data_IF_782919539314
#
_entry.id   IF_782919539314
#
_cell.length_a   1.000
_cell.length_b   1.000
_cell.length_c   1.000
_cell.angle_alpha   90.00
_cell.angle_beta   90.00
_cell.angle_gamma   90.00
#
_symmetry.space_group_name_H-M   'P 1'
#
loop_
_entity.id
_entity.type
_entity.pdbx_description
1 polymer ?
#
# COMPACT_ATOMS: atom_id res chain seq x y z
N UNK A 1 -5.02 0.95 -5.83
CA UNK A 1 -4.25 1.93 -5.87
C UNK A 1 -3.66 2.17 -5.11
N UNK A 2 -2.31 2.40 -4.76
CA UNK A 2 -1.44 2.51 -3.28
C UNK A 2 -0.62 4.09 -4.05
N UNK A 3 -0.88 5.05 -2.73
CA UNK A 3 0.01 6.62 -3.26
C UNK A 3 0.84 6.14 -1.89
N UNK A 4 2.62 6.56 -1.88
CA UNK A 4 3.12 6.64 -1.27
C UNK A 4 3.90 7.53 -0.79
N UNK A 5 4.20 7.92 0.29
CA UNK A 5 5.61 9.17 0.47
C UNK A 5 6.58 8.42 1.35
N UNK A 6 7.55 8.72 0.80
CA UNK A 6 8.81 8.94 1.21
C UNK A 6 9.21 9.34 3.01
N UNK A 7 9.94 8.78 3.44
CA UNK A 7 10.21 9.15 4.86
C UNK A 7 11.71 9.95 4.57
N UNK A 8 12.01 11.25 4.73
CA UNK A 8 13.16 11.97 4.76
C UNK A 8 14.31 11.32 5.87
N UNK A 9 15.26 10.90 5.48
CA UNK A 9 16.18 10.20 6.29
C UNK A 9 16.42 11.62 7.72
N UNK A 10 16.68 11.52 8.93
CA UNK A 10 16.96 12.18 9.79
C UNK A 10 18.63 12.37 9.02
N UNK A 11 19.68 13.80 9.02
CA UNK A 11 20.71 14.27 9.29
C UNK A 11 21.33 13.69 10.47
N UNK A 12 22.88 12.50 10.27
CA UNK A 12 23.11 12.36 11.30
C UNK A 12 23.87 13.36 12.34
N UNK A 13 23.64 13.28 13.31
CA UNK A 13 24.18 13.73 14.59
C UNK A 13 24.74 13.31 15.48
N UNK A 14 25.85 13.82 15.35
CA UNK A 14 27.19 12.92 15.84
C UNK A 14 26.74 12.55 17.70
N UNK A 15 26.88 11.25 17.85
CA UNK A 15 26.88 11.00 19.33
C UNK A 15 27.38 12.00 20.48
N UNK A 16 26.46 12.04 21.27
CA UNK A 16 26.62 12.81 22.46
C UNK A 16 26.87 11.77 23.44
N UNK A 17 28.06 11.01 24.07
CA UNK A 17 28.16 10.65 25.46
C UNK A 17 27.07 11.11 26.60
N UNK A 18 26.43 10.28 27.29
CA UNK A 18 25.35 10.46 27.97
C UNK A 18 25.29 8.43 28.88
N UNK A 19 25.15 8.93 29.67
CA UNK A 19 25.03 7.74 30.98
C UNK A 19 23.59 6.83 30.82
N UNK A 20 24.01 5.56 31.88
CA UNK A 20 22.69 4.85 31.59
C UNK A 20 21.63 5.02 32.36
N UNK A 21 20.71 5.50 31.74
CA UNK A 21 19.20 4.85 32.25
C UNK A 21 18.82 4.02 32.00
N UNK A 22 18.41 3.49 33.56
CA UNK A 22 17.76 2.23 33.88
C UNK A 22 16.09 2.45 33.49
N UNK A 23 15.97 1.34 32.63
CA UNK A 23 13.97 1.40 33.28
C UNK A 23 13.21 2.06 32.38
N UNK A 24 12.76 1.39 30.90
CA UNK A 24 11.87 1.62 30.06
C UNK A 24 11.25 1.02 29.72
N UNK A 25 10.00 0.08 30.32
CA UNK A 25 9.79 -1.16 29.30
C UNK A 25 9.45 -0.75 27.84
N UNK A 26 9.69 -2.05 27.38
CA UNK A 26 9.88 -1.94 25.62
C UNK A 26 8.43 -2.15 25.35
N UNK A 27 7.47 -0.88 25.07
CA UNK A 27 6.34 -1.00 24.47
C UNK A 27 7.06 -2.09 23.33
N UNK A 28 6.06 -3.23 23.05
CA UNK A 28 6.25 -4.17 21.76
C UNK A 28 6.27 -3.52 20.29
N UNK A 29 7.99 -3.55 19.96
CA UNK A 29 7.84 -3.14 18.66
C UNK A 29 6.24 -3.21 17.51
N UNK A 30 5.62 -2.80 17.00
CA UNK A 30 4.78 -2.59 16.26
C UNK A 30 5.77 -3.40 15.07
N UNK A 31 5.51 -4.60 14.52
CA UNK A 31 5.56 -5.18 13.22
C UNK A 31 5.47 -3.82 12.64
N UNK A 32 6.06 -3.58 11.53
CA UNK A 32 5.59 -3.34 10.19
C UNK A 32 4.47 -3.88 10.11
N UNK A 33 3.42 -2.85 9.45
CA UNK A 33 1.84 -3.66 9.14
C UNK A 33 2.05 -4.42 7.82
N UNK A 34 1.69 -5.37 7.30
CA UNK A 34 1.34 -6.13 5.74
C UNK A 34 0.83 -4.81 4.95
N UNK A 35 1.20 -4.60 3.81
CA UNK A 35 0.33 -4.11 2.76
C UNK A 35 -0.76 -4.28 3.08
N UNK A 36 -1.81 -5.23 3.50
CA UNK A 36 -3.26 -5.94 3.39
C UNK A 36 -3.99 -4.82 4.67
N UNK A 37 -2.89 -4.69 5.74
CA UNK A 37 -3.70 -4.33 6.67
C UNK A 37 -3.84 -2.46 6.74
N UNK A 38 -3.28 -2.26 5.55
CA UNK A 38 -3.52 -0.84 4.99
C UNK A 38 -4.78 -0.68 4.26
N UNK A 39 -4.41 -1.75 3.09
CA UNK A 39 -5.46 -1.73 2.29
C UNK A 39 -6.99 -1.57 2.36
N UNK A 40 -7.36 -2.60 3.06
CA UNK A 40 -8.47 -2.59 3.63
C UNK A 40 -9.17 -1.70 4.55
N UNK A 41 -8.23 -1.23 5.36
CA UNK A 41 -8.52 -0.34 6.37
C UNK A 41 -9.64 0.74 6.54
N UNK A 42 -9.49 1.18 5.52
CA UNK A 42 -10.54 2.16 4.92
C UNK A 42 -11.57 2.23 3.84
N UNK A 43 -11.85 0.59 3.66
CA UNK A 43 -12.56 -0.17 2.59
C UNK A 43 -13.92 -0.23 3.26
N UNK A 44 -15.29 0.25 3.13
CA UNK A 44 -16.35 -0.08 3.09
C UNK A 44 -16.54 -1.81 3.60
N UNK A 45 -17.36 -2.23 5.31
CA UNK A 45 -17.07 -3.74 5.43
C UNK A 45 -18.21 -4.35 3.93
N UNK A 46 -18.86 -3.37 3.59
CA UNK A 46 -20.13 -4.52 2.49
C UNK A 46 -19.47 -4.78 1.25
N UNK A 47 -18.51 -3.56 0.66
CA UNK A 47 -17.70 -4.13 -0.28
C UNK A 47 -16.81 -4.94 -0.03
N UNK A 48 -16.32 -5.28 0.92
CA UNK A 48 -15.18 -6.65 1.23
C UNK A 48 -15.97 -7.60 1.46
N UNK A 49 -17.18 -7.89 1.79
CA UNK A 49 -18.08 -8.97 2.54
C UNK A 49 -18.44 -9.51 1.29
N UNK A 50 -18.28 -9.20 -0.27
CA UNK A 50 -18.24 -9.45 -1.15
C UNK A 50 -17.39 -11.05 -1.55
N UNK A 51 -16.14 -10.71 -0.83
CA UNK A 51 -14.76 -11.43 -1.01
C UNK A 51 -14.40 -12.24 0.24
N UNK A 52 -14.24 -13.38 -0.49
CA UNK A 52 -13.35 -14.59 0.55
C UNK A 52 -12.01 -14.38 1.44
N UNK A 53 -11.66 -14.17 2.47
CA UNK A 53 -10.49 -13.78 3.12
C UNK A 53 -9.06 -14.12 2.06
N UNK A 54 -9.42 -15.51 1.55
CA UNK A 54 -7.87 -15.85 0.89
C UNK A 54 -7.96 -14.96 -0.61
N UNK A 55 -9.27 -14.51 -1.10
CA UNK A 55 -8.79 -13.32 -2.50
C UNK A 55 -8.45 -12.35 -1.64
N UNK A 56 -8.99 -11.77 -0.97
CA UNK A 56 -8.66 -10.19 -0.57
C UNK A 56 -6.79 -10.67 -0.09
N UNK A 57 -6.09 -11.46 0.20
CA UNK A 57 -5.32 -11.80 0.66
C UNK A 57 -4.13 -12.20 -0.34
N UNK A 58 -4.85 -12.54 -1.54
CA UNK A 58 -4.21 -12.88 -2.98
C UNK A 58 -3.93 -11.78 -3.64
N UNK A 59 -5.42 -10.32 -3.26
CA UNK A 59 -5.34 -9.35 -4.21
C UNK A 59 -4.36 -8.24 -3.71
N UNK A 60 -4.01 -8.61 -2.31
CA UNK A 60 -2.90 -7.85 -1.38
C UNK A 60 -1.25 -8.09 -1.81
N UNK A 61 -1.21 -9.64 -1.99
CA UNK A 61 -0.10 -10.18 -2.58
C UNK A 61 0.10 -9.49 -4.01
N UNK A 62 -0.51 -9.43 -4.46
CA UNK A 62 -0.41 -8.86 -6.37
C UNK A 62 -0.38 -7.24 -5.79
N UNK A 63 -0.72 -6.64 -5.10
CA UNK A 63 -0.33 -5.12 -4.92
C UNK A 63 0.83 -4.88 -4.26
N UNK A 64 1.82 -5.84 -3.31
CA UNK A 64 2.48 -5.88 -2.68
C UNK A 64 3.91 -6.27 -3.73
N UNK A 65 3.50 -7.10 -4.68
CA UNK A 65 4.57 -7.05 -5.86
C UNK A 65 4.86 -6.03 -6.39
N UNK A 66 3.86 -4.95 -7.09
CA UNK A 66 3.94 -3.24 -7.24
C UNK A 66 4.32 -2.67 -6.44
N UNK A 67 4.14 -2.85 -5.06
CA UNK A 67 4.44 -1.61 -4.00
C UNK A 67 5.85 -1.70 -3.73
N UNK A 68 6.55 -3.67 -3.84
CA UNK A 68 8.33 -3.42 -3.65
C UNK A 68 8.60 -3.24 -4.53
N UNK A 69 8.80 -3.13 -6.46
CA UNK A 69 9.03 -2.59 -7.46
C UNK A 69 9.21 -1.42 -7.51
N UNK A 70 8.30 -0.11 -6.45
CA UNK A 70 7.88 1.02 -6.80
C UNK A 70 9.35 1.94 -6.27
N UNK A 71 10.10 2.78 -6.86
CA UNK A 71 11.21 3.79 -6.81
C UNK A 71 10.80 5.17 -6.64
N UNK A 72 11.11 5.56 -5.97
CA UNK A 72 11.04 7.25 -5.55
C UNK A 72 11.01 7.92 -7.24
N UNK A 73 9.76 8.77 -7.85
CA UNK A 73 9.71 9.17 -8.83
C UNK A 73 9.08 8.16 -10.17
N UNK A 74 8.88 7.06 -10.25
CA UNK A 74 8.15 6.41 -10.67
C UNK A 74 7.03 5.93 -10.29
N UNK A 75 6.39 5.57 -11.58
CA UNK A 75 4.69 4.79 -11.47
C UNK A 75 4.99 3.38 -11.71
N UNK A 76 4.15 2.45 -10.66
CA UNK A 76 4.43 1.00 -11.35
C UNK A 76 3.04 0.46 -11.77
N UNK A 77 2.57 0.25 -12.53
CA UNK A 77 0.76 -0.26 -12.93
C UNK A 77 1.13 -1.79 -13.14
N UNK A 78 0.11 -2.57 -12.64
CA UNK A 78 0.52 -3.74 -12.97
C UNK A 78 -1.62 -4.14 -12.95
N UNK A 79 -1.22 -5.03 -13.80
CA UNK A 79 -2.56 -5.61 -14.58
C UNK A 79 -2.59 -6.83 -14.51
N UNK A 80 -3.07 -7.38 -13.61
CA UNK A 80 -3.35 -9.66 -13.26
C UNK A 80 -4.56 -9.55 -13.94
N UNK A 81 -4.73 -9.76 -14.71
CA UNK A 81 -5.91 -10.69 -15.38
C UNK A 81 -6.60 -12.04 -14.70
N UNK A 82 -5.51 -12.86 -14.45
CA UNK A 82 -4.96 -14.20 -14.11
C UNK A 82 -4.60 -14.35 -12.50
N UNK A 83 -5.72 -13.44 -12.17
CA UNK A 83 -5.19 -12.57 -10.69
C UNK A 83 -5.62 -13.65 -9.71
N UNK A 84 -6.42 -14.69 -10.06
CA UNK A 84 -6.81 -15.93 -8.97
C UNK A 84 -7.75 -15.21 -7.88
N UNK A 85 -7.96 -13.66 -7.29
CA UNK A 85 -8.98 -13.40 -7.11
C UNK A 85 -10.73 -13.65 -7.33
N UNK A 86 -11.28 -14.11 -7.09
CA UNK A 86 -12.57 -14.43 -6.92
C UNK A 86 -13.81 -13.78 -6.58
N UNK A 87 -14.63 -12.71 -7.28
CA UNK A 87 -16.31 -12.84 -6.46
C UNK A 87 -17.25 -13.53 -6.58
N UNK A 88 -17.94 -13.80 -5.70
CA UNK A 88 -19.24 -14.72 -6.26
C UNK A 88 -19.14 -15.55 -7.26
N UNK A 89 -18.09 -16.16 -7.44
CA UNK A 89 -17.71 -17.25 -8.75
C UNK A 89 -17.25 -16.81 -9.55
N UNK A 90 -16.74 -15.45 -9.66
CA UNK A 90 -16.64 -15.05 -10.48
C UNK A 90 -15.04 -14.44 -10.96
N UNK A 91 -14.08 -14.68 -11.80
CA UNK A 91 -12.75 -14.65 -11.74
C UNK A 91 -12.58 -12.66 -11.86
N UNK A 92 -11.86 -12.04 -11.26
CA UNK A 92 -11.46 -10.69 -11.37
C UNK A 92 -10.11 -10.35 -11.94
N UNK A 93 -10.31 -9.17 -12.56
CA UNK A 93 -8.45 -8.51 -13.05
C UNK A 93 -8.36 -7.48 -12.10
N UNK A 94 -6.99 -7.80 -11.42
CA UNK A 94 -6.86 -6.81 -10.18
C UNK A 94 -5.87 -5.75 -10.78
N UNK A 95 -6.19 -4.62 -10.98
CA UNK A 95 -5.72 -3.47 -11.08
C UNK A 95 -4.93 -2.51 -10.43
N UNK A 96 -3.52 -2.39 -9.79
CA UNK A 96 -2.33 -1.84 -9.29
C UNK A 96 -1.69 -0.56 -9.51
N UNK A 97 -1.78 0.28 -9.15
CA UNK A 97 -0.87 1.75 -9.62
C UNK A 97 -0.37 2.21 -8.20
N UNK A 98 0.82 2.13 -8.38
CA UNK A 98 1.62 2.63 -7.19
C UNK A 98 2.32 4.00 -7.89
N UNK A 99 2.22 5.23 -7.41
CA UNK A 99 3.37 6.47 -7.41
C UNK A 99 3.36 7.14 -6.42
N UNK A 100 4.25 7.74 -6.15
CA UNK A 100 4.14 9.25 -5.43
C UNK A 100 2.68 9.88 -4.95
N UNK A 101 2.72 10.32 -3.76
CA UNK A 101 1.67 10.68 -3.15
C UNK A 101 1.35 12.17 -3.76
N UNK A 102 0.71 12.12 -4.86
CA UNK A 102 0.20 14.02 -5.77
C UNK A 102 -1.22 14.03 -5.49
N UNK A 103 -1.80 15.27 -5.78
CA UNK A 103 -3.38 15.80 -5.66
C UNK A 103 -3.80 15.24 -7.03
N UNK A 104 -5.02 14.62 -7.08
CA UNK A 104 -5.75 14.21 -8.36
C UNK A 104 -5.28 12.99 -8.55
N UNK A 105 -4.96 12.33 -8.58
CA UNK A 105 -3.82 11.09 -9.38
C UNK A 105 -4.99 10.05 -9.13
N UNK A 106 -6.08 10.22 -7.48
CA UNK A 106 -6.73 9.02 -7.74
C UNK A 106 -7.67 9.36 -8.85
N UNK A 107 -8.61 10.32 -8.87
CA UNK A 107 -9.82 10.73 -9.48
C UNK A 107 -9.20 10.48 -10.62
N UNK A 108 -7.87 10.71 -11.33
CA UNK A 108 -7.79 10.47 -12.85
C UNK A 108 -7.47 9.21 -13.33
N UNK A 109 -6.74 8.24 -12.23
CA UNK A 109 -7.03 7.02 -12.50
C UNK A 109 -8.62 6.27 -12.30
N UNK A 110 -9.14 6.74 -11.56
CA UNK A 110 -10.30 5.99 -11.51
C UNK A 110 -11.35 6.38 -12.61
N UNK A 111 -11.55 7.61 -12.74
CA UNK A 111 -11.55 8.07 -14.25
C UNK A 111 -11.21 7.32 -15.74
N UNK A 112 -10.16 6.75 -16.03
CA UNK A 112 -9.58 6.29 -17.05
C UNK A 112 -9.83 4.76 -17.11
N UNK A 113 -10.33 4.16 -15.79
CA UNK A 113 -10.28 2.87 -15.72
C UNK A 113 -12.10 2.29 -15.77
N UNK A 114 -12.42 3.26 -15.28
CA UNK A 114 -14.25 3.39 -15.48
C UNK A 114 -14.44 3.54 -17.16
N UNK A 115 -13.61 4.51 -17.80
CA UNK A 115 -13.63 4.55 -19.29
C UNK A 115 -13.16 3.11 -20.02
N UNK A 116 -11.85 2.96 -19.50
CA UNK A 116 -11.75 2.36 -20.40
C UNK A 116 -12.17 0.31 -20.37
N UNK A 117 -12.10 0.35 -18.62
CA UNK A 117 -12.41 -1.12 -18.10
C UNK A 117 -14.56 -1.38 -17.88
N UNK A 118 -15.05 0.18 -17.73
CA UNK A 118 -15.82 -0.21 -16.62
C UNK A 118 -15.63 0.08 -15.35
N UNK A 119 -16.84 0.03 -14.40
CA UNK A 119 -16.56 0.84 -13.01
C UNK A 119 -16.22 -0.51 -12.35
N UNK A 120 -15.36 -0.04 -11.48
CA UNK A 120 -14.54 -1.13 -10.82
C UNK A 120 -15.43 -1.38 -9.44
N UNK A 121 -15.42 -2.78 -8.98
CA UNK A 121 -16.30 -3.59 -8.08
C UNK A 121 -15.72 -3.59 -6.40
N UNK A 122 -14.15 -3.03 -6.53
CA UNK A 122 -13.73 -2.83 -5.63
C UNK A 122 -12.64 -1.87 -5.19
N UNK A 123 -12.54 -0.57 -5.05
CA UNK A 123 -11.13 0.33 -5.10
C UNK A 123 -10.78 0.59 -3.46
N UNK A 124 -9.87 0.37 -3.43
CA UNK A 124 -8.77 0.67 -2.75
C UNK A 124 -7.97 1.39 -2.68
N UNK A 125 -7.47 2.56 -1.73
CA UNK A 125 -6.41 3.77 -2.01
C UNK A 125 -6.03 4.21 -0.53
N UNK A 126 -4.96 3.47 -0.01
CA UNK A 126 -4.26 3.59 0.92
C UNK A 126 -3.18 4.81 0.92
N UNK A 127 -2.97 5.62 1.46
CA UNK A 127 -1.55 6.79 1.76
C UNK A 127 -0.57 5.69 2.64
N UNK A 128 0.52 5.56 2.11
CA UNK A 128 1.49 4.68 3.12
C UNK A 128 2.77 5.04 2.74
N UNK A 129 3.38 5.26 4.04
CA UNK A 129 5.03 6.04 4.35
C UNK A 129 6.06 5.01 4.26
N UNK A 130 6.66 4.98 3.55
CA UNK A 130 7.62 3.77 3.13
C UNK A 130 9.48 3.97 3.09
N UNK A 131 9.64 3.34 3.26
CA UNK A 131 11.53 3.12 3.15
C UNK A 131 11.86 2.33 1.58
N UNK A 132 12.33 3.58 0.44
CA UNK A 132 12.89 2.97 -0.47
C UNK A 132 14.29 2.84 -0.24
N UNK A 133 15.04 1.28 -1.00
CA UNK A 133 16.27 0.71 -1.06
C UNK A 133 16.62 1.06 -2.55
N UNK A 134 18.09 0.19 -2.73
CA UNK A 134 18.31 0.44 -3.85
C UNK A 134 17.48 -0.10 -5.28
N UNK A 135 16.27 -1.32 -4.57
CA UNK A 135 15.64 -2.48 -5.44
C UNK A 135 14.24 -1.58 -5.43
N UNK A 136 13.49 -0.68 -4.95
CA UNK A 136 12.22 -0.34 -4.39
C UNK A 136 12.01 -0.64 -3.28
N UNK A 137 10.97 -0.56 -2.97
CA UNK A 137 10.08 -0.44 -1.56
C UNK A 137 10.94 -1.51 -0.51
N UNK A 138 11.34 -0.91 0.33
CA UNK A 138 12.47 -1.87 1.55
C UNK A 138 11.72 -2.01 2.78
N UNK A 139 9.95 -1.39 3.03
CA UNK A 139 10.06 -1.54 4.15
C UNK A 139 8.45 -0.41 4.06
N UNK A 140 7.79 -0.83 4.98
CA UNK A 140 6.25 -0.03 5.19
C UNK A 140 6.43 1.10 6.57
N UNK A 141 6.26 1.57 6.60
CA UNK A 141 6.62 2.21 7.98
C UNK A 141 5.28 2.57 8.70
N UNK A 142 4.13 2.99 7.87
CA UNK A 142 2.95 3.21 8.27
C UNK A 142 1.97 4.10 7.41
N UNK A 143 0.82 4.06 8.06
CA UNK A 143 -0.16 4.92 7.14
C UNK A 143 0.03 6.51 6.92
N UNK A 144 0.06 6.67 5.75
CA UNK A 144 0.20 8.08 5.59
C UNK A 144 -0.56 9.35 5.51
N UNK A 145 -2.04 9.10 6.23
CA UNK A 145 -3.20 9.64 5.82
C UNK A 145 -4.25 9.73 4.70
N UNK A 146 -4.19 10.72 4.87
CA UNK A 146 -5.40 11.12 3.74
C UNK A 146 -4.61 11.81 2.11
N UNK A 147 -4.65 11.62 0.98
CA UNK A 147 -3.93 12.20 -0.23
C UNK A 147 -4.66 13.85 0.51
#
# INVERSE_FOLDING_TARGET
MASLKTASQPKKTSPVKGGPIKGGVAKGGERPGRLADYLLARTPAEDVAAYDVADLERAADLAGRAVARHKKGDCVVAIDVDSGVVRQGRPMTVITVVNDNMPFLFDSILGEVTESAGEPLLVTHPVIVVRHGKGGVEEILGDGGFA
#
